data_IF_751415554686
#
_entry.id   IF_751415554686
#
_cell.length_a   1.000
_cell.length_b   1.000
_cell.length_c   1.000
_cell.angle_alpha   90.00
_cell.angle_beta   90.00
_cell.angle_gamma   90.00
#
_symmetry.space_group_name_H-M   'P 1'
#
loop_
_entity.id
_entity.type
_entity.pdbx_description
1 polymer ?
#
# COMPACT_ATOMS: atom_id res chain seq x y z
N UNK A 1 3.95 -4.80 -15.44
CA UNK A 1 4.11 -3.78 -14.81
C UNK A 1 3.56 -3.76 -13.64
N UNK A 2 4.37 -3.10 -12.92
CA UNK A 2 4.55 -3.37 -11.46
C UNK A 2 4.21 -1.86 -10.97
N UNK A 3 3.77 -1.18 -10.08
CA UNK A 3 3.81 -0.05 -9.14
C UNK A 3 4.73 -0.55 -7.68
N UNK A 4 5.58 0.64 -7.50
CA UNK A 4 6.44 0.58 -6.48
C UNK A 4 6.44 1.83 -5.74
N UNK A 5 6.38 1.94 -4.28
CA UNK A 5 6.52 3.02 -3.12
C UNK A 5 8.00 2.70 -2.39
N UNK A 6 8.90 3.95 -2.29
CA UNK A 6 9.99 3.78 -1.98
C UNK A 6 10.07 4.21 -0.79
N UNK A 7 10.25 4.04 0.09
CA UNK A 7 10.39 4.10 1.35
C UNK A 7 8.88 4.91 1.83
N UNK A 8 8.29 4.62 2.08
CA UNK A 8 6.50 5.71 1.94
C UNK A 8 6.49 6.07 3.57
N UNK A 9 6.20 7.48 3.68
CA UNK A 9 5.76 7.91 5.03
C UNK A 9 4.82 8.56 5.35
N UNK A 10 3.95 8.42 4.36
CA UNK A 10 2.43 9.14 4.68
C UNK A 10 1.78 8.09 4.30
N UNK A 11 1.13 7.61 5.55
CA UNK A 11 0.19 6.48 5.40
C UNK A 11 -1.34 6.48 4.42
N UNK A 12 -1.69 7.39 4.50
CA UNK A 12 -2.92 7.44 3.58
C UNK A 12 -2.65 7.51 1.97
N UNK A 13 -1.52 7.87 1.42
CA UNK A 13 -0.94 8.10 0.57
C UNK A 13 -0.88 6.73 -0.05
N UNK A 14 0.01 6.34 1.21
CA UNK A 14 -0.03 3.80 0.56
C UNK A 14 -1.41 3.56 0.36
N UNK A 15 -2.52 4.26 1.81
CA UNK A 15 -3.81 3.98 1.09
C UNK A 15 -3.90 3.88 0.09
N UNK A 16 -4.13 4.84 0.00
CA UNK A 16 -5.00 5.24 -1.68
C UNK A 16 -4.25 4.63 -3.06
N UNK A 17 -2.93 4.54 -3.08
CA UNK A 17 -2.23 3.92 -4.10
C UNK A 17 -2.94 2.12 -3.66
N UNK A 18 -2.64 1.54 -2.27
CA UNK A 18 -2.94 0.26 -2.48
C UNK A 18 -4.36 0.12 -3.31
N UNK A 19 -5.25 0.82 -2.35
CA UNK A 19 -6.69 0.84 -3.56
C UNK A 19 -7.05 1.15 -4.94
N UNK A 20 -5.84 2.05 -5.93
CA UNK A 20 -5.58 2.18 -6.76
C UNK A 20 -5.30 0.91 -7.42
N UNK A 21 -3.96 0.27 -6.93
CA UNK A 21 -3.67 -1.27 -7.38
C UNK A 21 -4.66 -2.23 -7.55
N UNK A 22 -5.50 -2.45 -6.38
CA UNK A 22 -6.66 -3.21 -6.17
C UNK A 22 -7.57 -2.99 -7.52
N UNK A 23 -8.16 -1.98 -7.39
CA UNK A 23 -9.12 -1.58 -8.97
C UNK A 23 -8.61 -2.26 -10.01
N UNK A 24 -7.16 -1.81 -10.26
CA UNK A 24 -6.51 -2.34 -11.59
C UNK A 24 -5.95 -3.06 -11.75
N UNK A 25 -5.93 -4.10 -10.86
CA UNK A 25 -4.95 -5.26 -10.75
C UNK A 25 -3.66 -5.27 -10.63
N UNK A 26 -3.19 -4.58 -10.50
CA UNK A 26 -1.35 -4.16 -10.68
C UNK A 26 -1.19 -4.55 -9.69
N UNK A 27 0.75 -5.00 -9.52
CA UNK A 27 0.98 -5.45 -8.21
C UNK A 27 1.71 -4.17 -8.21
N UNK A 28 2.27 -4.23 -6.16
CA UNK A 28 2.71 -3.35 -5.41
C UNK A 28 3.93 -3.59 -5.03
N UNK A 29 4.48 -2.97 -4.81
CA UNK A 29 6.15 -3.37 -4.74
C UNK A 29 5.95 -2.23 -2.88
N UNK A 30 6.17 -1.98 -1.83
CA UNK A 30 6.41 -1.32 -0.70
C UNK A 30 8.48 -1.75 -0.74
N UNK A 31 8.52 -1.04 -1.06
CA UNK A 31 10.54 -1.10 -0.45
C UNK A 31 10.65 0.20 1.04
N UNK A 32 10.90 -0.62 2.21
CA UNK A 32 11.19 -0.34 3.52
C UNK A 32 12.42 0.20 3.62
N UNK A 33 12.61 1.26 4.54
CA UNK A 33 11.53 1.13 5.53
C UNK A 33 10.15 2.18 5.60
N UNK A 34 9.40 1.95 5.51
CA UNK A 34 8.01 2.83 5.95
C UNK A 34 8.63 3.71 7.18
N UNK A 35 8.10 4.75 7.09
CA UNK A 35 7.62 6.26 7.82
C UNK A 35 6.66 6.12 8.90
N UNK A 36 5.65 4.58 8.62
CA UNK A 36 4.73 4.53 9.63
C UNK A 36 4.49 2.97 9.70
N UNK A 37 3.74 2.17 10.22
CA UNK A 37 3.77 0.92 10.71
C UNK A 37 2.39 0.55 9.39
N UNK A 38 2.60 -0.25 8.79
CA UNK A 38 1.72 -1.08 7.65
C UNK A 38 0.31 -1.53 8.23
N UNK A 39 0.54 -2.07 9.31
CA UNK A 39 -0.64 -2.36 10.57
C UNK A 39 -1.86 -1.21 11.36
N UNK A 40 -0.68 0.26 10.61
CA UNK A 40 -2.01 1.30 11.82
C UNK A 40 -3.00 1.21 11.01
N UNK A 41 -3.96 1.67 12.28
CA UNK A 41 -5.26 1.67 11.85
C UNK A 41 -5.67 3.59 10.69
N UNK A 42 -4.69 4.21 10.23
CA UNK A 42 -5.05 4.80 9.97
C UNK A 42 -4.60 3.97 8.30
N UNK A 43 -3.41 3.41 8.17
CA UNK A 43 -3.21 2.58 7.30
C UNK A 43 -4.56 1.98 6.39
N UNK A 44 -5.45 0.87 7.51
CA UNK A 44 -6.63 0.14 7.51
C UNK A 44 -7.70 1.02 7.34
N UNK A 45 -7.62 2.03 7.80
CA UNK A 45 -8.74 3.02 7.58
C UNK A 45 -8.77 3.49 6.21
N UNK A 46 -7.44 4.06 4.70
CA UNK A 46 -7.48 4.45 3.75
C UNK A 46 -7.40 3.45 2.96
N UNK A 47 -6.93 2.22 3.42
CA UNK A 47 -6.72 1.18 2.22
C UNK A 47 -7.86 0.13 2.28
N UNK A 48 -9.32 0.48 3.50
CA UNK A 48 -10.37 -0.20 3.07
C UNK A 48 -9.97 -1.93 3.43
N UNK A 49 -11.08 -2.35 2.81
CA UNK A 49 -11.15 -4.40 2.76
C UNK A 49 -9.78 -4.37 1.12
N UNK A 50 -9.25 -3.34 0.87
CA UNK A 50 -8.93 -3.03 -0.73
C UNK A 50 -7.22 -4.07 -0.59
N UNK A 51 -6.66 -3.96 0.94
CA UNK A 51 -5.55 -4.71 1.49
C UNK A 51 -5.54 -6.06 1.16
N UNK A 52 -7.01 -6.68 1.21
CA UNK A 52 -6.56 -8.02 1.21
C UNK A 52 -6.78 -8.64 -0.21
N UNK A 53 -7.25 -7.63 -1.46
CA UNK A 53 -7.38 -7.72 -2.91
C UNK A 53 -5.95 -6.82 -3.50
N UNK A 54 -5.47 -6.26 -3.36
CA UNK A 54 -4.21 -5.80 -3.25
C UNK A 54 -3.11 -7.09 -3.41
N UNK A 55 -1.70 -7.24 -4.32
CA UNK A 55 -1.12 -8.20 -4.72
C UNK A 55 0.27 -7.14 -4.25
N UNK A 56 0.46 -7.21 -2.86
CA UNK A 56 1.39 -6.81 -1.94
C UNK A 56 2.41 -7.34 -1.83
N UNK A 57 3.38 -6.72 -2.52
CA UNK A 57 5.22 -7.68 -1.82
C UNK A 57 5.93 -6.49 -1.13
N UNK A 58 6.89 -7.01 -0.12
CA UNK A 58 7.70 -5.40 0.77
C UNK A 58 8.79 -6.19 0.57
N UNK A 59 9.93 -5.28 0.35
CA UNK A 59 11.56 -5.39 -0.02
C UNK A 59 12.29 -4.31 0.99
#
# INVERSE_FOLDING_TARGET
>A
MRLALFQPDIPQNTGAIIRLTACFGIPLDIIEPCGFILSDTKLRRSGMDYLNLAKIERH
#
